data_IF_499303803202
#
_entry.id   IF_499303803202
#
_cell.length_a   1.000
_cell.length_b   1.000
_cell.length_c   1.000
_cell.angle_alpha   90.00
_cell.angle_beta   90.00
_cell.angle_gamma   90.00
#
_symmetry.space_group_name_H-M   'P 1'
#
loop_
_entity.id
_entity.type
_entity.pdbx_description
1 polymer ?
#
# COMPACT_ATOMS: atom_id res chain seq x y z
N UNK A 1 -12.16 6.46 -6.49
CA UNK A 1 -13.20 7.11 -5.41
C UNK A 1 -12.34 7.03 -4.21
N UNK A 2 -12.64 6.28 -3.39
CA UNK A 2 -11.47 5.61 -2.23
C UNK A 2 -10.34 7.14 -1.60
N UNK A 3 -9.00 6.64 -3.04
CA UNK A 3 -8.35 7.11 -2.76
C UNK A 3 -8.20 8.98 -2.85
N UNK A 4 -8.80 9.24 -3.59
CA UNK A 4 -9.30 10.77 -3.59
C UNK A 4 -9.72 10.92 -2.49
N UNK A 5 -11.20 10.78 -1.68
CA UNK A 5 -11.71 10.85 -0.40
C UNK A 5 -10.47 11.17 0.79
N UNK A 6 -9.71 9.55 0.67
CA UNK A 6 -8.37 9.47 1.55
C UNK A 6 -7.73 10.59 1.32
N UNK A 7 -7.12 11.05 0.39
CA UNK A 7 -6.18 12.19 -0.13
C UNK A 7 -6.57 13.57 0.08
N UNK A 8 -7.95 14.13 -0.17
CA UNK A 8 -8.80 15.29 0.63
C UNK A 8 -8.55 15.18 2.10
N UNK A 9 -8.64 14.21 3.21
CA UNK A 9 -8.81 14.14 4.35
C UNK A 9 -7.30 14.33 4.61
N UNK A 10 -6.22 13.17 3.80
CA UNK A 10 -4.70 13.44 4.59
C UNK A 10 -4.34 15.61 3.77
N UNK A 11 -4.98 15.64 2.69
CA UNK A 11 -4.50 17.37 2.73
C UNK A 11 -4.89 18.26 3.94
N UNK A 12 -6.39 17.43 3.88
CA UNK A 12 -6.97 18.81 5.30
C UNK A 12 -6.66 18.89 6.44
N UNK A 13 -6.02 17.41 6.91
CA UNK A 13 -5.11 17.22 7.87
C UNK A 13 -4.14 17.91 8.21
N UNK A 14 -3.61 17.91 7.23
CA UNK A 14 -1.72 18.61 6.77
C UNK A 14 -1.91 20.28 6.96
N UNK A 15 -2.83 20.89 6.80
CA UNK A 15 -3.39 22.45 6.61
C UNK A 15 -2.34 22.68 5.77
N UNK A 16 -1.75 22.35 4.70
CA UNK A 16 -1.65 22.70 3.69
C UNK A 16 -2.15 23.96 2.65
N UNK A 17 -1.19 24.78 2.26
CA UNK A 17 -2.15 25.65 0.84
C UNK A 17 -1.26 25.44 -0.18
N UNK A 18 -1.74 25.74 -1.36
CA UNK A 18 -1.53 25.46 -2.09
C UNK A 18 -1.56 26.79 -3.11
N UNK A 19 -0.34 27.06 -3.39
CA UNK A 19 -0.21 28.66 -4.40
C UNK A 19 0.71 28.48 -5.78
N UNK A 20 0.23 29.19 -6.14
CA UNK A 20 1.54 29.13 -7.51
C UNK A 20 2.57 28.89 -7.34
N UNK A 21 3.37 29.60 -6.16
CA UNK A 21 4.78 30.06 -5.63
C UNK A 21 5.17 28.17 -5.42
N UNK A 22 4.33 27.51 -5.03
CA UNK A 22 4.76 26.37 -4.22
C UNK A 22 3.78 25.16 -4.39
N UNK A 23 3.49 25.35 -5.64
CA UNK A 23 2.39 24.13 -6.60
C UNK A 23 3.63 23.17 -7.37
N UNK A 24 5.04 23.72 -8.12
CA UNK A 24 5.63 22.56 -8.69
C UNK A 24 6.55 21.94 -7.94
N UNK A 25 6.56 22.49 -6.74
CA UNK A 25 6.85 21.71 -5.36
C UNK A 25 6.67 20.58 -4.44
N UNK A 26 4.75 20.41 -4.79
CA UNK A 26 4.18 19.55 -4.48
C UNK A 26 3.59 18.37 -5.14
N UNK A 27 3.57 17.20 -4.71
CA UNK A 27 3.87 16.44 -5.96
C UNK A 27 2.63 14.72 -5.49
N UNK A 28 2.88 14.20 -5.82
CA UNK A 28 1.76 13.01 -6.14
C UNK A 28 2.53 11.06 -6.11
N UNK A 29 2.38 10.52 -5.46
CA UNK A 29 2.88 9.25 -5.39
C UNK A 29 1.98 7.97 -4.77
N UNK A 30 0.50 7.75 -5.65
CA UNK A 30 -0.56 7.14 -5.31
C UNK A 30 -0.81 6.01 -6.26
N UNK A 31 -0.32 4.55 -5.25
CA UNK A 31 -0.73 3.15 -6.22
C UNK A 31 -1.83 2.36 -5.62
N UNK A 32 -1.80 1.70 -6.42
CA UNK A 32 -3.49 0.53 -6.51
C UNK A 32 -2.64 -1.00 -7.14
N UNK A 33 -2.67 -1.89 -6.62
CA UNK A 33 -2.78 -3.39 -6.60
C UNK A 33 -3.25 -3.74 -8.36
N UNK A 34 -4.61 -3.66 -8.30
CA UNK A 34 -5.16 -4.30 -9.68
C UNK A 34 -6.23 -2.86 -10.08
N UNK A 35 -6.53 -1.53 -9.70
CA UNK A 35 -7.10 -0.62 -10.60
C UNK A 35 -8.29 -0.47 -10.42
N UNK A 36 -9.16 -0.13 -11.44
CA UNK A 36 -10.67 -0.20 -12.12
C UNK A 36 -11.50 -1.54 -11.81
N UNK A 37 -11.22 -2.63 -11.21
CA UNK A 37 -11.43 -4.07 -11.79
C UNK A 37 -12.92 -3.91 -11.91
N UNK A 38 -13.96 -3.37 -11.38
CA UNK A 38 -15.24 -3.00 -11.98
C UNK A 38 -15.76 -2.31 -12.63
N UNK A 39 -15.00 -1.25 -12.87
CA UNK A 39 -15.55 -0.52 -14.41
C UNK A 39 -14.80 -1.09 -15.19
N UNK A 40 -13.71 -2.54 -15.36
CA UNK A 40 -13.41 -3.46 -16.18
C UNK A 40 -14.34 -4.69 -16.72
N UNK A 41 -15.04 -4.99 -15.95
CA UNK A 41 -15.93 -6.08 -15.79
C UNK A 41 -17.10 -5.16 -16.38
N UNK A 42 -17.69 -4.10 -16.09
CA UNK A 42 -18.61 -3.62 -16.54
C UNK A 42 -18.37 -3.38 -18.17
N UNK A 43 -17.63 -2.48 -18.64
CA UNK A 43 -17.32 -2.12 -20.10
C UNK A 43 -17.10 -3.39 -20.74
N UNK A 44 -16.21 -4.46 -20.35
CA UNK A 44 -16.32 -5.59 -20.87
C UNK A 44 -17.97 -6.82 -20.99
N UNK A 45 -18.28 -6.31 -20.08
CA UNK A 45 -20.03 -7.20 -20.22
C UNK A 45 -20.84 -6.12 -21.42
N UNK A 46 -20.62 -5.01 -21.40
CA UNK A 46 -20.98 -3.85 -22.39
C UNK A 46 -20.98 -4.67 -24.01
N UNK A 47 -19.21 -4.33 -24.08
CA UNK A 47 -18.84 -4.90 -25.37
C UNK A 47 -19.35 -5.81 -25.41
N UNK A 48 -19.25 -7.19 -25.21
CA UNK A 48 -19.76 -8.39 -25.60
C UNK A 48 -21.28 -8.48 -25.90
N UNK A 49 -22.33 -7.37 -25.19
CA UNK A 49 -23.76 -7.60 -25.38
C UNK A 49 -24.03 -6.74 -26.73
N UNK A 50 -22.96 -5.56 -26.84
CA UNK A 50 -23.41 -4.85 -27.64
C UNK A 50 -22.27 -3.92 -28.38
N UNK A 51 -21.13 -4.40 -28.53
CA UNK A 51 -20.30 -4.36 -29.31
C UNK A 51 -19.35 -2.98 -29.12
N UNK A 52 -18.46 -2.62 -29.69
CA UNK A 52 -17.46 -1.69 -28.46
C UNK A 52 -18.27 -0.20 -28.92
N UNK A 53 -19.24 -0.08 -29.63
CA UNK A 53 -20.03 1.57 -29.63
C UNK A 53 -20.58 1.53 -28.48
N UNK A 54 -20.60 0.56 -27.42
CA UNK A 54 -21.52 -0.01 -25.43
C UNK A 54 -20.29 0.98 -24.94
N UNK A 55 -18.36 0.48 -25.21
CA UNK A 55 -17.60 0.92 -24.15
C UNK A 55 -18.03 2.55 -23.57
N UNK A 56 -17.72 3.09 -22.65
CA UNK A 56 -17.90 3.77 -22.15
C UNK A 56 -16.67 5.04 -22.07
N UNK A 57 -17.10 6.06 -22.73
CA UNK A 57 -15.73 7.35 -23.58
C UNK A 57 -14.86 7.25 -21.83
N UNK A 58 -14.84 6.88 -21.03
CA UNK A 58 -14.41 7.33 -19.72
C UNK A 58 -13.81 6.01 -19.19
N UNK A 59 -14.00 5.32 -20.21
CA UNK A 59 -13.45 3.46 -19.91
C UNK A 59 -11.54 3.89 -19.27
N UNK A 60 -11.28 3.91 -20.04
CA UNK A 60 -9.67 4.32 -20.03
C UNK A 60 -9.30 5.23 -18.46
N UNK A 61 -9.79 6.88 -18.20
CA UNK A 61 -9.58 7.56 -17.30
C UNK A 61 -10.37 6.93 -15.94
N UNK A 62 -10.98 5.93 -16.20
CA UNK A 62 -12.18 5.40 -14.97
C UNK A 62 -11.52 4.27 -14.59
N UNK A 63 -10.38 3.70 -14.99
CA UNK A 63 -9.69 2.55 -14.81
C UNK A 63 -8.39 2.29 -14.24
N UNK A 64 -7.40 3.10 -15.37
CA UNK A 64 -5.89 3.16 -14.58
C UNK A 64 -5.63 3.33 -13.87
N UNK A 65 -5.01 2.69 -12.85
CA UNK A 65 -4.05 3.16 -11.99
C UNK A 65 -3.29 4.40 -11.48
N UNK A 66 -2.79 4.93 -11.82
CA UNK A 66 -2.70 6.11 -12.19
C UNK A 66 -3.71 7.80 -11.73
N UNK A 67 -5.00 7.35 -11.97
CA UNK A 67 -5.45 8.57 -11.60
C UNK A 67 -5.84 8.79 -10.31
N UNK A 68 -5.91 8.26 -9.54
CA UNK A 68 -5.75 9.02 -8.37
C UNK A 68 -5.03 10.36 -7.98
N UNK A 69 -3.61 9.96 -8.40
CA UNK A 69 -2.46 10.99 -8.18
C UNK A 69 -2.82 11.92 -8.92
N UNK A 70 -3.49 12.07 -10.32
CA UNK A 70 -3.80 12.51 -11.47
C UNK A 70 -5.07 13.30 -10.80
N UNK A 71 -6.22 12.61 -10.43
CA UNK A 71 -7.15 13.70 -9.66
C UNK A 71 -7.28 14.69 -9.04
N UNK A 72 -6.38 13.97 -7.80
CA UNK A 72 -5.01 14.69 -6.66
C UNK A 72 -4.82 15.97 -6.78
N UNK A 73 -4.13 15.64 -8.00
CA UNK A 73 -3.22 16.99 -8.64
C UNK A 73 -4.05 17.75 -9.44
N UNK A 74 -5.02 17.79 -10.07
CA UNK A 74 -5.86 18.21 -10.57
C UNK A 74 -6.63 19.34 -9.52
N UNK A 75 -6.99 18.96 -8.70
CA UNK A 75 -7.96 19.19 -8.06
C UNK A 75 -7.31 20.02 -6.82
N UNK A 76 -6.02 19.96 -6.46
CA UNK A 76 -5.20 20.76 -5.35
C UNK A 76 -4.27 21.63 -6.53
N UNK A 77 -4.19 21.56 -7.30
CA UNK A 77 -3.28 22.01 -8.31
C UNK A 77 -1.74 21.46 -8.37
N UNK A 78 -1.68 20.19 -7.73
CA UNK A 78 -0.34 19.65 -7.84
C UNK A 78 0.31 19.76 -8.94
N UNK A 79 2.12 20.43 -9.00
CA UNK A 79 2.84 20.84 -10.64
C UNK A 79 3.84 20.01 -10.29
N UNK A 80 4.05 19.61 -8.98
CA UNK A 80 5.62 18.45 -8.83
C UNK A 80 5.63 17.07 -9.53
N UNK A 81 6.46 16.22 -9.09
CA UNK A 81 6.24 15.00 -9.43
C UNK A 81 5.48 14.39 -9.25
N UNK A 82 4.42 13.40 -10.10
CA UNK A 82 3.21 12.22 -10.20
C UNK A 82 3.90 11.02 -10.74
N UNK A 83 4.10 9.63 -9.68
CA UNK A 83 3.84 8.53 -10.13
C UNK A 83 3.02 7.84 -9.23
N UNK A 84 2.71 6.40 -9.68
CA UNK A 84 1.95 5.36 -9.12
C UNK A 84 3.03 4.22 -9.38
N UNK A 85 2.96 3.83 -8.69
CA UNK A 85 3.61 2.52 -8.24
C UNK A 85 2.44 1.31 -8.49
N UNK A 86 2.70 0.38 -8.99
CA UNK A 86 1.71 -0.62 -9.02
C UNK A 86 2.58 -2.19 -8.44
N UNK A 87 2.65 -2.68 -7.18
CA UNK A 87 3.25 -3.47 -7.27
C UNK A 87 2.71 -4.58 -6.46
N UNK A 88 1.01 -5.20 -6.77
CA UNK A 88 0.64 -5.62 -5.52
C UNK A 88 0.33 -4.98 -4.58
N UNK A 89 0.63 -5.91 -3.34
CA UNK A 89 0.40 -5.62 -1.99
C UNK A 89 1.12 -4.77 -1.52
N UNK A 90 2.40 -4.70 -2.12
CA UNK A 90 3.21 -3.87 -1.60
C UNK A 90 3.57 -2.23 -2.52
N UNK A 91 2.21 -1.84 -3.15
CA UNK A 91 2.11 -0.69 -4.16
C UNK A 91 2.28 0.34 -2.82
N UNK A 92 1.05 0.35 -1.97
CA UNK A 92 1.44 1.56 -0.55
C UNK A 92 2.67 1.85 -0.03
N UNK A 93 3.84 0.53 0.27
CA UNK A 93 4.18 0.49 0.95
C UNK A 93 5.50 1.29 0.16
N UNK A 94 5.53 1.19 -1.46
CA UNK A 94 6.61 1.58 -2.40
C UNK A 94 6.62 2.94 -2.63
N UNK A 95 4.98 3.17 -2.61
CA UNK A 95 4.56 4.58 -3.19
C UNK A 95 5.10 5.38 -1.78
N UNK A 96 4.92 5.22 -0.78
CA UNK A 96 5.48 6.17 0.77
C UNK A 96 6.57 6.42 0.63
N UNK A 97 7.37 4.98 0.19
CA UNK A 97 9.20 5.15 0.59
C UNK A 97 9.80 5.98 -0.58
N UNK A 98 8.95 5.64 -1.90
CA UNK A 98 9.38 6.70 -3.08
C UNK A 98 8.95 8.01 -2.99
N UNK A 99 8.21 8.52 -2.18
CA UNK A 99 7.49 9.68 -2.28
C UNK A 99 8.87 10.36 -1.06
N UNK A 100 9.00 9.79 -0.01
CA UNK A 100 10.30 10.13 0.49
C UNK A 100 11.64 10.55 0.21
N UNK A 101 11.86 8.86 -0.80
CA UNK A 101 12.93 9.64 -1.81
C UNK A 101 12.71 10.50 -2.84
N UNK A 102 11.78 11.35 -3.58
CA UNK A 102 11.48 12.22 -4.09
C UNK A 102 11.98 13.35 -3.60
N UNK A 103 11.29 13.63 -1.99
CA UNK A 103 12.03 14.80 -0.93
C UNK A 103 13.07 14.87 -0.57
N UNK A 104 13.50 13.80 -0.13
CA UNK A 104 14.96 13.70 0.20
C UNK A 104 16.16 13.99 -1.17
N UNK A 105 15.55 13.97 -2.37
CA UNK A 105 16.27 14.01 -3.23
C UNK A 105 16.06 15.72 -3.96
N UNK A 106 15.92 16.20 -3.24
CA UNK A 106 14.93 17.77 -3.41
C UNK A 106 14.35 18.00 -4.82
N UNK A 107 13.44 17.21 -5.32
CA UNK A 107 12.76 16.73 -6.49
C UNK A 107 11.39 17.55 -5.97
N UNK A 108 10.97 17.32 -5.02
CA UNK A 108 9.63 18.18 -3.93
C UNK A 108 9.82 18.11 -2.78
N UNK A 109 9.21 19.26 -2.28
CA UNK A 109 9.00 19.96 -0.66
C UNK A 109 7.83 18.64 -0.28
N UNK A 110 7.40 18.72 -0.90
CA UNK A 110 5.63 17.71 -0.44
C UNK A 110 5.37 16.54 -1.47
N UNK A 111 5.12 15.49 -0.74
CA UNK A 111 4.63 14.45 -1.57
C UNK A 111 3.07 13.74 -0.83
N UNK A 112 1.85 13.73 -1.45
CA UNK A 112 0.65 13.12 -0.86
C UNK A 112 0.94 11.65 -1.18
N UNK A 113 1.45 10.83 -0.30
CA UNK A 113 1.94 9.11 -0.56
C UNK A 113 0.47 8.16 -0.14
N UNK A 114 0.41 6.99 -0.84
CA UNK A 114 -0.05 5.94 -0.49
C UNK A 114 -0.87 4.98 -1.10
N UNK A 115 -1.86 4.11 -0.63
CA UNK A 115 -2.16 3.00 -1.63
C UNK A 115 -4.31 3.38 -1.61
N UNK A 116 -4.69 2.92 -2.62
CA UNK A 116 -6.28 2.16 -2.50
C UNK A 116 -6.33 1.06 -3.32
N UNK A 117 -7.29 0.37 -2.73
CA UNK A 117 -7.84 -0.86 -3.83
C UNK A 117 -9.40 -0.94 -3.64
N UNK A 118 -10.15 -1.33 -4.62
CA UNK A 118 -11.78 -1.82 -4.70
C UNK A 118 -11.43 -3.05 -5.51
N UNK A 119 -11.41 -4.10 -5.16
CA UNK A 119 -10.87 -5.35 -5.52
C UNK A 119 -12.50 -6.59 -5.00
N UNK A 120 -12.95 -6.37 -4.18
CA UNK A 120 -14.19 -7.07 -3.97
C UNK A 120 -15.31 -6.88 -5.07
N UNK A 121 -15.01 -7.46 -6.31
CA UNK A 121 -15.51 -7.77 -7.43
C UNK A 121 -15.88 -9.40 -7.97
N UNK A 122 -16.60 -10.07 -8.50
CA UNK A 122 -16.91 -11.26 -9.15
C UNK A 122 -15.49 -11.47 -9.81
N UNK A 123 -14.66 -10.89 -10.37
CA UNK A 123 -13.48 -11.11 -10.62
C UNK A 123 -12.35 -11.08 -9.87
N UNK A 124 -12.29 -9.98 -9.02
CA UNK A 124 -11.56 -9.90 -8.16
C UNK A 124 -11.44 -11.29 -7.25
N UNK A 125 -12.55 -11.63 -6.68
CA UNK A 125 -13.00 -13.03 -5.14
C UNK A 125 -12.84 -14.11 -6.27
N UNK A 126 -13.31 -14.10 -7.55
CA UNK A 126 -13.43 -15.35 -8.18
C UNK A 126 -11.99 -16.08 -8.49
N UNK A 127 -11.01 -14.95 -8.71
CA UNK A 127 -9.62 -15.11 -8.95
C UNK A 127 -8.60 -15.38 -8.26
N UNK A 128 -9.01 -14.81 -6.71
CA UNK A 128 -8.32 -15.32 -6.02
C UNK A 128 -8.90 -16.17 -4.81
N UNK A 129 -9.94 -16.90 -5.39
CA UNK A 129 -10.96 -18.16 -5.19
C UNK A 129 -10.13 -19.35 -6.35
N UNK A 130 -9.95 -19.09 -6.93
CA UNK A 130 -9.48 -19.89 -8.27
C UNK A 130 -8.21 -20.24 -7.71
N UNK A 131 -7.06 -19.53 -7.46
CA UNK A 131 -5.83 -19.47 -7.16
C UNK A 131 -5.86 -20.04 -5.37
N UNK A 132 -7.08 -20.29 -4.54
CA UNK A 132 -7.16 -20.94 -3.31
C UNK A 132 -6.24 -19.82 -2.41
N UNK A 133 -6.51 -18.82 -2.43
CA UNK A 133 -5.74 -17.54 -1.50
C UNK A 133 -6.55 -16.86 -0.51
N UNK A 134 -8.36 -17.19 -0.69
CA UNK A 134 -9.03 -16.61 0.08
C UNK A 134 -9.52 -17.92 1.26
N UNK A 135 -9.82 -17.32 2.27
CA UNK A 135 -10.16 -18.04 3.32
C UNK A 135 -11.79 -18.26 3.07
N UNK A 136 -11.84 -19.83 3.16
CA UNK A 136 -12.88 -20.19 3.13
C UNK A 136 -14.49 -20.34 4.16
N UNK A 137 -14.07 -20.00 5.36
CA UNK A 137 -15.00 -19.76 6.66
C UNK A 137 -15.79 -18.96 6.64
N UNK A 138 -17.31 -19.39 5.60
CA UNK A 138 -18.60 -18.38 5.59
C UNK A 138 -19.14 -18.51 6.44
N UNK A 139 -19.17 -19.56 7.29
CA UNK A 139 -20.10 -19.64 8.55
C UNK A 139 -19.45 -19.05 10.37
N UNK A 140 -17.96 -18.44 10.00
CA UNK A 140 -17.61 -17.35 11.32
C UNK A 140 -16.91 -16.11 10.24
N UNK A 141 -17.07 -15.35 9.54
CA UNK A 141 -16.65 -14.27 8.64
C UNK A 141 -16.10 -13.61 9.61
N UNK A 142 -16.57 -13.10 11.13
CA UNK A 142 -15.63 -12.10 11.61
C UNK A 142 -14.22 -13.20 11.96
N UNK A 143 -13.98 -14.33 12.39
CA UNK A 143 -13.13 -14.97 12.37
C UNK A 143 -12.24 -15.70 11.76
N UNK A 144 -12.26 -15.05 10.33
CA UNK A 144 -11.64 -15.69 9.03
C UNK A 144 -10.40 -15.36 9.20
N UNK A 145 -10.06 -13.90 9.60
CA UNK A 145 -8.98 -13.13 9.22
C UNK A 145 -8.03 -13.38 10.93
N UNK A 146 -6.79 -14.60 10.79
CA UNK A 146 -6.43 -15.15 12.21
C UNK A 146 -5.03 -15.54 11.79
N UNK A 147 -4.43 -14.23 11.53
CA UNK A 147 -2.55 -14.18 11.10
C UNK A 147 -1.91 -14.76 11.88
N UNK A 148 -1.13 -16.18 11.72
CA UNK A 148 -0.18 -16.71 12.60
C UNK A 148 -1.38 -17.92 13.36
N UNK A 149 -2.48 -18.17 13.48
CA UNK A 149 -3.46 -19.20 13.94
C UNK A 149 -3.09 -20.44 13.43
N UNK A 150 -2.84 -21.30 14.33
CA UNK A 150 -2.98 -22.66 13.54
C UNK A 150 -4.21 -23.21 12.35
N UNK A 151 -5.24 -22.87 12.98
CA UNK A 151 -6.59 -22.98 11.66
C UNK A 151 -6.73 -21.74 10.81
N UNK A 152 -5.72 -20.98 10.59
CA UNK A 152 -6.06 -20.33 9.30
C UNK A 152 -5.48 -21.13 8.12
N UNK A 153 -6.60 -20.54 6.99
CA UNK A 153 -6.59 -20.87 5.74
C UNK A 153 -6.69 -19.96 4.25
N UNK A 154 -6.40 -18.69 4.71
CA UNK A 154 -6.40 -17.91 3.43
C UNK A 154 -6.72 -16.65 3.92
N UNK A 155 -6.22 -15.56 3.45
CA UNK A 155 -6.23 -14.12 3.75
C UNK A 155 -8.17 -14.06 3.72
N UNK A 156 -8.58 -12.99 4.22
CA UNK A 156 -9.66 -11.90 3.54
C UNK A 156 -9.39 -10.59 3.13
N UNK A 157 -10.63 -10.62 2.07
CA UNK A 157 -10.53 -9.70 1.33
C UNK A 157 -10.83 -8.30 1.73
N UNK A 158 -10.23 -7.36 1.75
CA UNK A 158 -10.50 -5.93 2.26
C UNK A 158 -10.89 -5.08 0.58
N UNK A 159 -11.23 -4.13 0.90
CA UNK A 159 -11.27 -2.73 0.15
C UNK A 159 -11.23 -1.39 0.96
N UNK A 160 -10.38 -0.05 0.34
CA UNK A 160 -9.87 1.02 0.90
C UNK A 160 -8.92 1.52 0.60
N UNK A 161 -8.88 2.78 1.38
CA UNK A 161 -7.51 3.72 0.73
C UNK A 161 -6.91 3.95 2.07
N UNK A 162 -5.32 4.39 2.18
CA UNK A 162 -4.64 5.11 3.03
C UNK A 162 -3.88 6.22 2.34
N UNK A 163 -3.88 7.39 2.83
CA UNK A 163 -2.77 8.45 2.01
C UNK A 163 -2.16 9.07 3.32
N UNK A 164 -1.09 9.70 3.08
CA UNK A 164 -0.29 9.95 3.92
C UNK A 164 0.18 11.68 3.11
N UNK A 165 0.60 12.82 4.21
CA UNK A 165 1.03 13.61 3.24
C UNK A 165 2.91 13.85 4.02
N UNK A 166 3.95 13.80 2.82
CA UNK A 166 5.16 13.77 3.41
C UNK A 166 5.62 15.06 2.71
N UNK A 167 6.49 15.52 4.12
CA UNK A 167 6.75 16.93 3.39
C UNK A 167 8.51 17.28 4.60
N UNK A 168 9.49 17.57 3.53
CA UNK A 168 10.52 18.01 4.02
C UNK A 168 10.18 18.99 5.45
N UNK A 169 11.56 18.35 5.99
CA UNK A 169 11.75 18.81 7.72
C UNK A 169 11.19 20.08 8.00
N UNK A 170 12.13 20.65 7.11
CA UNK A 170 12.77 22.84 7.37
C UNK A 170 11.00 23.28 6.82
N UNK A 171 11.12 22.85 5.67
CA UNK A 171 9.55 23.37 5.36
C UNK A 171 8.25 23.02 6.23
N UNK A 172 8.03 21.77 6.60
CA UNK A 172 7.08 21.75 7.67
C UNK A 172 7.47 22.16 9.01
N UNK A 173 8.59 22.53 9.39
CA UNK A 173 8.48 22.92 10.54
C UNK A 173 7.98 24.82 10.19
N UNK A 174 8.80 25.66 9.10
CA UNK A 174 8.44 26.70 8.77
C UNK A 174 7.35 27.48 8.80
N UNK A 175 6.37 26.09 8.67
CA UNK A 175 4.33 26.58 8.11
C UNK A 175 4.31 25.84 9.73
N UNK A 176 4.68 25.44 10.81
CA UNK A 176 4.21 25.22 11.97
C UNK A 176 3.33 24.22 11.55
N UNK A 177 3.73 23.08 10.94
CA UNK A 177 2.90 21.64 11.03
C UNK A 177 3.18 21.34 11.79
N UNK A 178 1.85 20.00 12.13
CA UNK A 178 1.46 19.11 13.15
C UNK A 178 2.41 17.88 12.47
N UNK A 179 3.54 17.67 13.35
CA UNK A 179 4.22 16.11 13.07
C UNK A 179 4.09 15.03 13.53
N UNK A 180 3.48 14.07 13.15
CA UNK A 180 3.38 12.79 13.69
C UNK A 180 4.07 11.90 14.00
N UNK A 181 5.00 12.05 12.72
CA UNK A 181 6.40 11.06 12.58
C UNK A 181 7.57 11.44 11.58
N UNK A 182 8.76 10.98 11.58
CA UNK A 182 9.33 10.73 10.18
C UNK A 182 9.97 9.29 9.84
N UNK A 183 9.65 9.04 8.25
CA UNK A 183 10.39 8.31 7.91
C UNK A 183 11.71 8.28 7.69
N UNK A 184 12.37 7.76 8.58
CA UNK A 184 13.49 7.63 8.68
C UNK A 184 14.62 6.21 7.68
N UNK A 185 13.54 5.27 7.61
CA UNK A 185 13.93 4.16 6.28
C UNK A 185 13.17 3.60 5.50
N UNK A 186 13.63 3.27 4.42
CA UNK A 186 12.77 2.59 3.36
C UNK A 186 14.01 1.57 2.78
N UNK A 187 13.55 -0.42 3.02
CA UNK A 187 14.30 -1.27 2.13
C UNK A 187 13.55 -2.20 1.11
N UNK A 188 13.37 -2.47 -0.06
CA UNK A 188 13.02 -3.26 -1.02
C UNK A 188 13.82 -4.37 -0.88
N UNK A 189 13.11 -5.31 -1.73
CA UNK A 189 14.31 -6.58 -1.65
C UNK A 189 12.93 -7.48 -3.32
N UNK A 190 14.00 -8.37 -3.54
CA UNK A 190 13.06 -9.30 -4.39
C UNK A 190 12.92 -10.62 -4.07
N UNK A 191 12.35 -11.67 -3.81
CA UNK A 191 12.48 -12.72 -3.25
C UNK A 191 13.09 -13.75 -4.23
N UNK A 192 12.75 -13.50 -5.61
CA UNK A 192 13.33 -14.66 -6.72
C UNK A 192 13.12 -16.22 -6.72
N UNK A 193 12.17 -15.91 -6.34
CA UNK A 193 11.66 -17.52 -5.98
C UNK A 193 10.72 -17.84 -6.41
N UNK A 194 9.32 -17.79 -6.51
CA UNK A 194 7.99 -18.26 -6.76
C UNK A 194 7.11 -17.18 -6.89
N UNK A 195 6.07 -16.91 -8.05
CA UNK A 195 5.62 -16.26 -8.77
C UNK A 195 4.58 -15.61 -7.55
N UNK A 196 3.76 -16.56 -6.63
CA UNK A 196 2.39 -16.08 -5.94
C UNK A 196 3.77 -16.73 -3.90
N UNK A 197 3.97 -17.20 -3.99
CA UNK A 197 4.74 -18.50 -2.99
C UNK A 197 5.79 -17.38 -2.04
N UNK A 198 5.93 -17.24 -1.00
CA UNK A 198 7.47 -16.85 -0.16
C UNK A 198 8.15 -17.79 -0.14
N UNK A 199 9.44 -17.83 -0.34
CA UNK A 199 10.73 -18.58 0.15
C UNK A 199 10.30 -19.02 1.58
N UNK A 200 10.31 -20.66 2.36
CA UNK A 200 9.71 -20.58 3.49
C UNK A 200 10.50 -19.84 4.45
N UNK A 201 11.65 -19.50 4.10
CA UNK A 201 12.75 -18.85 5.09
C UNK A 201 12.62 -17.27 5.46
N UNK A 202 11.74 -16.67 4.78
CA UNK A 202 11.77 -15.39 4.47
C UNK A 202 12.62 -14.40 4.15
N UNK A 203 13.98 -15.54 3.15
CA UNK A 203 14.75 -14.47 3.09
C UNK A 203 14.69 -13.13 2.60
N UNK A 204 13.73 -13.10 1.69
CA UNK A 204 13.82 -11.84 0.98
C UNK A 204 13.36 -10.65 1.60
N UNK A 205 12.20 -11.14 2.79
CA UNK A 205 11.51 -10.23 3.62
C UNK A 205 12.00 -9.91 4.89
N UNK A 206 13.42 -10.94 4.86
CA UNK A 206 14.47 -10.31 5.83
C UNK A 206 15.15 -9.58 5.08
N UNK A 207 15.48 -9.33 3.82
CA UNK A 207 16.53 -8.48 3.17
C UNK A 207 15.66 -6.99 3.32
N UNK A 208 14.31 -6.85 3.16
CA UNK A 208 13.82 -5.72 2.71
C UNK A 208 13.75 -4.99 4.22
N UNK A 209 13.47 -5.61 5.45
CA UNK A 209 14.09 -5.37 6.69
C UNK A 209 15.09 -4.87 7.07
N UNK A 210 16.46 -5.85 6.63
CA UNK A 210 17.88 -5.46 6.92
C UNK A 210 17.93 -4.23 6.05
N UNK A 211 17.84 -3.81 4.89
CA UNK A 211 17.73 -2.67 4.13
C UNK A 211 17.29 -1.49 4.68
N UNK A 212 16.13 -1.40 5.12
CA UNK A 212 15.46 -0.31 5.61
C UNK A 212 15.73 0.17 7.37
N UNK A 213 16.24 -0.78 7.75
CA UNK A 213 17.22 -1.28 9.16
C UNK A 213 18.69 0.01 8.78
N UNK A 214 19.46 -0.86 7.97
CA UNK A 214 20.95 -0.13 6.75
C UNK A 214 20.34 1.58 6.61
N UNK A 215 19.05 1.83 5.85
CA UNK A 215 18.99 2.99 5.75
C UNK A 215 18.54 3.92 6.93
N UNK A 216 17.83 3.59 7.31
CA UNK A 216 17.62 4.30 8.50
C UNK A 216 18.85 4.37 9.98
N UNK A 217 19.85 3.95 9.76
CA UNK A 217 20.98 3.48 10.06
C UNK A 217 20.79 3.14 12.06
N UNK A 218 19.65 2.31 11.86
CA UNK A 218 18.82 1.86 13.32
C UNK A 218 19.23 0.09 13.45
N UNK A 219 20.07 -0.46 14.75
CA UNK A 219 19.99 -1.82 14.99
C UNK A 219 18.55 -2.70 15.57
N UNK A 220 18.37 -3.84 15.12
CA UNK A 220 17.04 -4.24 15.70
C UNK A 220 16.14 -4.04 17.18
N UNK A 221 16.72 -3.61 17.87
CA UNK A 221 16.88 -3.78 19.17
C UNK A 221 16.08 -2.18 19.27
N UNK A 222 16.36 -1.42 18.74
CA UNK A 222 15.86 -0.22 18.79
C UNK A 222 14.31 -0.38 18.24
N UNK A 223 13.63 -1.13 17.39
CA UNK A 223 12.67 -1.29 16.75
C UNK A 223 11.65 -1.59 18.29
N UNK A 224 10.73 -0.85 18.57
CA UNK A 224 9.53 -0.82 19.45
C UNK A 224 8.45 -1.62 18.96
N UNK A 225 7.87 -1.72 17.66
CA UNK A 225 6.69 -2.43 17.29
C UNK A 225 6.84 -3.18 15.53
N UNK A 226 6.20 -3.76 15.05
CA UNK A 226 6.26 -4.30 13.78
C UNK A 226 4.67 -4.35 13.31
N UNK A 227 4.18 -3.50 12.79
CA UNK A 227 3.14 -3.98 11.70
C UNK A 227 3.08 -4.81 10.58
N UNK A 228 3.00 -6.16 10.78
CA UNK A 228 3.17 -7.51 9.85
C UNK A 228 2.69 -7.15 8.80
N UNK A 229 2.95 -7.49 7.78
CA UNK A 229 2.06 -8.13 6.32
C UNK A 229 1.03 -9.24 6.78
N UNK A 230 1.53 -9.98 7.46
CA UNK A 230 0.92 -11.16 8.14
C UNK A 230 -1.19 -11.22 7.84
N UNK A 231 -0.90 -12.13 6.47
CA UNK A 231 -2.38 -12.11 5.49
C UNK A 231 -3.26 -12.91 5.97
N UNK A 232 -2.80 -13.90 7.39
CA UNK A 232 -3.11 -15.21 7.74
C UNK A 232 -3.59 -16.47 6.48
N UNK A 233 -2.07 -16.38 5.43
CA UNK A 233 -1.97 -17.45 4.77
C UNK A 233 -1.10 -18.73 5.33
N UNK A 234 -1.13 -19.72 4.87
CA UNK A 234 -0.64 -20.60 5.45
C UNK A 234 1.24 -20.77 5.95
N UNK A 235 1.40 -20.60 4.35
CA UNK A 235 3.20 -19.89 4.10
C UNK A 235 3.54 -19.01 4.60
N UNK A 236 2.82 -17.57 4.17
CA UNK A 236 3.69 -15.97 4.28
C UNK A 236 3.64 -15.81 5.56
N UNK A 237 2.57 -16.41 6.51
CA UNK A 237 3.03 -15.74 7.90
C UNK A 237 4.04 -16.70 8.48
N UNK A 238 4.49 -17.99 7.93
CA UNK A 238 5.51 -18.94 8.40
C UNK A 238 6.49 -17.90 8.05
N UNK A 239 6.87 -17.26 6.60
CA UNK A 239 7.73 -16.95 6.07
C UNK A 239 8.38 -15.37 6.85
N UNK A 240 6.89 -14.80 6.77
CA UNK A 240 7.58 -13.05 7.89
C UNK A 240 8.07 -13.67 9.07
N UNK A 241 7.41 -14.88 10.14
CA UNK A 241 7.96 -14.96 11.28
C UNK A 241 9.29 -15.49 11.18
N UNK A 242 10.14 -15.89 10.39
CA UNK A 242 10.80 -16.38 10.28
C UNK A 242 11.82 -15.46 10.23
N UNK A 243 11.33 -15.19 8.95
CA UNK A 243 12.25 -13.63 8.77
C UNK A 243 12.62 -12.41 10.27
N UNK A 244 11.13 -12.05 10.44
CA UNK A 244 11.73 -11.11 11.82
C UNK A 244 12.46 -11.78 12.95
N UNK A 245 12.36 -13.11 12.81
CA UNK A 245 13.27 -13.95 14.08
C UNK A 245 15.03 -13.87 13.87
N UNK A 246 14.97 -13.92 12.14
CA UNK A 246 16.49 -13.69 11.87
C UNK A 246 17.15 -12.68 11.67
N UNK A 247 16.05 -11.37 11.42
CA UNK A 247 16.69 -10.19 11.35
C UNK A 247 16.80 -9.35 13.03
N UNK A 248 15.88 -9.73 14.18
CA UNK A 248 15.86 -9.20 14.87
C UNK A 248 16.70 -10.14 15.96
N UNK A 249 16.92 -11.88 15.82
CA UNK A 249 17.76 -12.43 16.62
C UNK A 249 16.95 -12.27 18.23
N UNK A 250 18.34 -11.96 19.17
CA UNK A 250 17.50 -11.82 20.65
C UNK A 250 16.30 -11.32 20.54
N UNK A 251 16.84 -9.86 20.42
CA UNK A 251 15.89 -8.91 19.99
C UNK A 251 14.30 -9.13 19.66
N UNK A 252 14.40 -10.51 19.37
CA UNK A 252 12.61 -11.12 18.56
C UNK A 252 11.72 -10.88 19.26
N UNK A 253 12.52 -11.40 20.96
CA UNK A 253 11.33 -11.79 22.01
C UNK A 253 11.04 -10.29 22.75
N UNK A 254 11.84 -9.50 22.32
CA UNK A 254 10.99 -8.20 23.21
C UNK A 254 10.38 -6.65 22.12
N UNK A 255 10.34 -7.44 20.86
CA UNK A 255 9.78 -6.45 19.87
C UNK A 255 8.18 -7.10 19.81
N UNK A 256 7.20 -6.14 20.05
CA UNK A 256 5.94 -6.64 19.56
C UNK A 256 5.74 -6.52 18.12
N UNK A 257 4.74 -7.60 18.00
CA UNK A 257 4.50 -7.71 16.38
C UNK A 257 2.86 -8.57 16.50
N UNK A 258 2.47 -8.01 15.40
CA UNK A 258 0.90 -7.67 15.35
C UNK A 258 0.61 -7.73 13.59
N UNK A 259 -0.83 -8.03 13.54
CA UNK A 259 -1.40 -7.82 12.40
C UNK A 259 -2.89 -7.18 12.22
N UNK A 260 -2.50 -6.06 11.78
CA UNK A 260 -4.27 -5.21 11.66
C UNK A 260 -5.10 -5.85 11.13
N UNK A 261 -4.72 -6.59 9.74
CA UNK A 261 -5.83 -7.85 8.72
C UNK A 261 -6.51 -8.53 9.98
N UNK A 262 -5.85 -8.92 10.72
CA UNK A 262 -7.00 -9.97 11.51
C UNK A 262 -8.58 -9.03 11.89
N UNK A 263 -8.68 -7.46 11.55
CA UNK A 263 -9.55 -6.87 11.68
C UNK A 263 -9.86 -6.15 10.53
N UNK A 264 -8.74 -5.70 9.64
CA UNK A 264 -9.04 -5.04 8.42
C UNK A 264 -9.95 -5.76 7.32
N UNK A 265 -9.23 -7.07 7.35
CA UNK A 265 -8.73 -7.63 5.63
C UNK A 265 -7.74 -7.03 5.40
N UNK A 266 -7.33 -7.73 4.10
CA UNK A 266 -5.84 -7.30 3.13
C UNK A 266 -6.54 -6.59 2.04
N UNK A 267 -6.26 -5.24 2.46
CA UNK A 267 -6.75 -4.32 1.62
C UNK A 267 -5.89 -3.98 0.30
N UNK A 268 -4.85 -4.81 -0.33
CA UNK A 268 -3.87 -5.50 -1.72
C UNK A 268 -3.45 -3.99 -1.11
N UNK A 269 -3.15 -3.47 -2.76
CA UNK A 269 -2.41 -2.34 -2.40
C UNK A 269 -2.38 -0.82 -1.73
#
# INVERSE_FOLDING_TARGET
QYGIVAGMQAMQDSGLVVTDENASRMGAAIGSGIGGLGLIEENHTSLVNGGPRKISPFFVPSTIVNMVAGHLSIMYGLKGPSISIATACTSGVHNIGHAARIIAYNDADVMLAGGTEKASTPLGVGGFGAARALSTRNENPQAASRPWDKDRDGFVLGDGAGIVVLEEYEHAKKRGAKIYAEIVGFGMSSDAYHMTSPPEDGSGAAAAMINALRDAQLTPEQIGYVNAHGTSTPAGDKAEARAVKSVFGAAASSVMVSSTKSMTGHLLG
#
